data_IF_343262164550
#
_entry.id   IF_343262164550
#
_cell.length_a   1.000
_cell.length_b   1.000
_cell.length_c   1.000
_cell.angle_alpha   90.00
_cell.angle_beta   90.00
_cell.angle_gamma   90.00
#
_symmetry.space_group_name_H-M   'P 1'
#
loop_
_entity.id
_entity.type
_entity.pdbx_description
1 polymer ?
#
# COMPACT_ATOMS: atom_id res chain seq x y z
N UNK A 1 10.02 14.27 13.50
CA UNK A 1 10.16 14.76 11.94
C UNK A 1 11.60 14.54 11.35
N UNK A 2 11.82 15.80 11.64
CA UNK A 2 13.00 16.36 11.04
C UNK A 2 14.37 15.52 11.32
N UNK A 3 14.59 14.86 12.63
CA UNK A 3 15.94 14.60 13.39
C UNK A 3 15.81 13.19 12.51
N UNK A 4 14.34 12.71 11.85
CA UNK A 4 14.66 11.30 11.36
C UNK A 4 15.86 11.52 9.78
N UNK A 5 15.19 12.79 9.11
CA UNK A 5 15.77 12.91 8.00
C UNK A 5 17.60 12.48 8.09
N UNK A 6 17.95 13.16 9.47
CA UNK A 6 19.42 13.03 9.69
C UNK A 6 19.83 11.86 10.34
N UNK A 7 19.41 11.03 10.89
CA UNK A 7 19.95 9.84 11.89
C UNK A 7 19.58 8.64 11.10
N UNK A 8 18.49 8.33 9.75
CA UNK A 8 18.13 7.17 9.58
C UNK A 8 19.34 7.54 7.89
N UNK A 9 19.90 6.40 7.84
CA UNK A 9 20.60 6.07 6.32
C UNK A 9 20.24 4.74 5.60
N UNK A 10 20.89 4.58 4.72
CA UNK A 10 20.51 3.49 3.77
C UNK A 10 20.76 1.71 4.41
N UNK A 11 21.85 1.64 5.75
CA UNK A 11 22.32 1.08 6.29
C UNK A 11 21.73 0.29 7.35
N UNK A 12 20.74 1.36 7.70
CA UNK A 12 19.50 1.55 9.08
C UNK A 12 19.27 0.15 8.50
N UNK A 13 18.85 -0.88 9.63
CA UNK A 13 18.05 -1.83 9.47
C UNK A 13 16.86 -1.86 9.58
N UNK A 14 15.82 -2.06 8.72
CA UNK A 14 14.10 -1.28 8.51
C UNK A 14 13.11 -2.77 8.47
N UNK A 15 12.32 -2.44 9.16
CA UNK A 15 11.78 -1.62 9.88
C UNK A 15 13.03 -2.14 11.56
N UNK A 16 13.01 -1.10 12.14
CA UNK A 16 14.18 -1.22 13.72
C UNK A 16 13.94 0.20 14.45
N UNK A 17 14.44 -0.04 15.30
CA UNK A 17 14.30 0.92 16.97
C UNK A 17 14.48 2.25 16.31
N UNK A 18 15.19 2.81 14.85
CA UNK A 18 15.12 4.29 14.79
C UNK A 18 14.08 4.60 13.96
N UNK A 19 13.04 3.58 13.72
CA UNK A 19 11.50 4.02 13.42
C UNK A 19 10.79 4.76 14.52
N UNK A 20 11.18 4.58 15.32
CA UNK A 20 10.89 5.16 17.07
C UNK A 20 10.88 6.70 16.70
N UNK A 21 11.84 7.60 16.32
CA UNK A 21 12.30 8.84 15.67
C UNK A 21 10.73 9.80 14.77
N UNK A 22 10.57 8.75 13.67
CA UNK A 22 9.65 9.84 13.25
C UNK A 22 7.82 9.59 13.45
N UNK A 23 8.11 8.11 14.13
CA UNK A 23 6.73 7.67 15.02
C UNK A 23 6.22 8.72 15.62
N UNK A 24 7.32 8.89 17.00
CA UNK A 24 6.92 9.69 17.84
C UNK A 24 6.84 11.31 17.77
N UNK A 25 7.55 11.98 16.38
CA UNK A 25 7.80 12.98 15.75
C UNK A 25 5.62 13.00 14.92
N UNK A 26 5.48 12.45 14.29
CA UNK A 26 4.60 12.28 14.23
C UNK A 26 3.58 12.18 15.39
N UNK A 27 3.21 11.71 15.95
CA UNK A 27 2.40 11.53 17.46
C UNK A 27 2.13 13.08 18.05
N UNK A 28 3.16 13.46 18.19
CA UNK A 28 3.72 14.80 18.70
C UNK A 28 2.69 15.91 17.91
N UNK A 29 2.96 15.83 16.58
CA UNK A 29 2.16 16.70 15.45
C UNK A 29 0.59 16.03 15.88
N UNK A 30 0.41 15.18 15.97
CA UNK A 30 -0.81 14.32 15.88
C UNK A 30 -1.04 15.46 17.41
N UNK A 31 -1.19 15.24 18.43
CA UNK A 31 -1.34 15.77 20.09
C UNK A 31 -1.78 16.98 19.92
N UNK A 32 -0.29 17.96 19.34
CA UNK A 32 -0.68 19.56 18.95
C UNK A 32 -1.99 19.73 18.62
N UNK A 33 -2.62 18.92 17.58
CA UNK A 33 -3.68 19.31 17.25
C UNK A 33 -4.02 20.90 16.82
N UNK A 34 -3.17 21.05 16.12
CA UNK A 34 -2.76 22.37 15.68
C UNK A 34 -3.25 22.96 14.12
N UNK A 35 -4.64 23.07 14.19
CA UNK A 35 -5.00 23.24 12.37
C UNK A 35 -4.74 24.59 11.68
N UNK A 36 -3.94 25.49 12.27
CA UNK A 36 -3.29 26.82 11.48
C UNK A 36 -1.73 27.26 12.08
N UNK A 37 -1.02 25.61 11.54
CA UNK A 37 0.25 26.12 11.43
C UNK A 37 0.76 26.48 10.35
N UNK A 38 1.81 27.30 10.11
CA UNK A 38 2.23 27.64 9.02
C UNK A 38 2.54 26.93 7.90
N UNK A 39 3.05 25.29 8.27
CA UNK A 39 3.34 24.19 7.74
C UNK A 39 2.41 23.17 7.25
N UNK A 40 1.22 23.59 7.74
CA UNK A 40 0.08 22.52 7.72
C UNK A 40 -1.03 23.11 6.74
N UNK A 41 -1.09 24.55 6.92
CA UNK A 41 -2.19 25.54 6.48
C UNK A 41 -1.79 25.95 4.61
N UNK A 42 -0.49 25.61 3.93
CA UNK A 42 -0.76 25.61 2.30
C UNK A 42 -1.48 24.72 1.82
N UNK A 43 -2.63 25.40 0.83
CA UNK A 43 -3.28 24.53 0.21
C UNK A 43 -2.64 23.83 -0.62
N UNK A 44 -1.50 23.70 -0.94
CA UNK A 44 -0.65 22.67 -1.73
C UNK A 44 -0.42 21.63 -0.81
N UNK A 45 0.22 21.68 0.36
CA UNK A 45 0.50 20.55 1.52
C UNK A 45 -0.98 19.72 1.72
N UNK A 46 -1.88 20.38 1.78
CA UNK A 46 -3.24 19.91 2.24
C UNK A 46 -3.73 18.69 0.77
N UNK A 47 -3.28 19.43 -0.16
CA UNK A 47 -3.82 18.89 -1.23
C UNK A 47 -2.96 17.28 -1.66
N UNK A 48 -1.50 17.53 -1.56
CA UNK A 48 -0.86 16.65 -1.58
C UNK A 48 -1.34 15.44 -0.49
N UNK A 49 -0.96 16.07 0.75
CA UNK A 49 -1.77 15.16 1.75
C UNK A 49 -2.86 14.21 1.64
N UNK A 50 -4.11 15.06 1.39
CA UNK A 50 -5.36 14.19 1.45
C UNK A 50 -5.21 13.49 0.21
N UNK A 51 -4.67 13.57 -0.92
CA UNK A 51 -4.44 13.01 -2.44
C UNK A 51 -3.48 11.77 -2.32
N UNK A 52 -2.53 11.87 -1.51
CA UNK A 52 -1.39 10.88 -1.32
C UNK A 52 -1.63 9.53 -0.98
N UNK A 53 -2.84 8.62 -0.71
CA UNK A 53 -2.85 7.85 -0.77
C UNK A 53 -3.63 7.14 -1.91
N UNK A 54 -3.76 7.47 -2.97
CA UNK A 54 -4.43 7.62 -4.31
C UNK A 54 -3.29 8.02 -5.45
N UNK A 55 -2.74 9.10 -5.07
CA UNK A 55 -1.35 8.99 -5.72
C UNK A 55 -0.16 7.63 -5.24
N UNK A 56 -0.17 7.25 -4.40
CA UNK A 56 0.62 6.20 -4.29
C UNK A 56 -0.04 4.84 -5.00
N UNK A 57 -1.23 4.72 -5.05
CA UNK A 57 -2.08 3.51 -5.63
C UNK A 57 -1.44 3.88 -7.35
N UNK A 58 -1.46 5.09 -8.08
CA UNK A 58 -0.89 5.08 -9.29
C UNK A 58 -0.01 5.00 -9.72
N UNK A 59 0.85 5.68 -8.83
CA UNK A 59 2.42 5.76 -9.16
C UNK A 59 3.51 4.83 -9.42
N UNK A 60 3.10 3.22 -8.92
CA UNK A 60 3.48 1.84 -8.89
C UNK A 60 2.86 1.05 -10.61
N UNK A 61 1.65 1.21 -10.65
CA UNK A 61 1.08 1.17 -12.34
C UNK A 61 1.78 2.12 -13.45
N UNK A 62 2.32 3.36 -12.84
CA UNK A 62 3.19 4.11 -14.08
C UNK A 62 4.33 3.66 -14.10
N UNK A 63 5.40 3.91 -13.06
CA UNK A 63 6.73 2.97 -13.02
C UNK A 63 6.52 1.89 -13.97
N UNK A 64 6.03 1.29 -13.86
CA UNK A 64 5.56 -0.66 -14.42
C UNK A 64 5.22 -0.63 -15.72
N UNK A 65 4.39 0.29 -16.23
CA UNK A 65 4.27 0.74 -17.79
C UNK A 65 5.58 1.55 -18.35
N UNK A 66 6.57 2.13 -17.37
CA UNK A 66 7.20 3.18 -18.42
C UNK A 66 8.19 2.19 -18.27
N UNK A 67 8.63 1.28 -17.63
CA UNK A 67 9.78 0.48 -17.44
C UNK A 67 9.24 -1.08 -18.25
N UNK A 68 8.14 -1.49 -18.59
CA UNK A 68 7.56 -2.37 -19.26
C UNK A 68 7.66 -2.10 -20.94
N UNK A 69 7.23 -0.63 -21.18
CA UNK A 69 7.58 0.08 -22.45
C UNK A 69 8.99 0.77 -22.47
N UNK A 70 9.53 0.19 -22.03
CA UNK A 70 11.22 0.78 -22.10
C UNK A 70 11.63 2.36 -22.32
N UNK A 71 10.69 3.05 -21.92
CA UNK A 71 11.12 4.84 -21.92
C UNK A 71 12.47 4.46 -21.28
N UNK A 72 12.85 5.64 -21.73
CA UNK A 72 14.36 5.93 -21.17
C UNK A 72 14.18 6.73 -19.72
N UNK A 73 15.13 6.56 -19.29
CA UNK A 73 15.27 7.01 -17.86
C UNK A 73 15.88 8.65 -17.78
N UNK A 74 15.02 9.48 -19.31
CA UNK A 74 15.55 11.00 -19.21
C UNK A 74 14.66 11.48 -18.10
N UNK A 75 15.65 12.74 -17.47
CA UNK A 75 14.41 13.73 -16.44
C UNK A 75 13.47 13.92 -16.82
N UNK A 76 13.15 14.44 -17.84
CA UNK A 76 12.07 14.51 -18.99
C UNK A 76 11.14 13.40 -18.43
N UNK A 77 10.95 12.20 -18.86
CA UNK A 77 10.31 10.98 -18.85
C UNK A 77 9.55 10.73 -17.25
N UNK A 78 10.54 11.07 -16.40
CA UNK A 78 10.78 10.88 -15.05
C UNK A 78 9.81 11.95 -14.39
N UNK A 79 9.58 13.52 -15.03
CA UNK A 79 8.95 14.50 -14.54
C UNK A 79 7.39 14.02 -14.86
N UNK A 80 7.74 13.26 -16.61
CA UNK A 80 6.11 13.70 -16.89
C UNK A 80 5.29 11.85 -16.23
N UNK A 81 6.08 10.83 -16.19
CA UNK A 81 5.77 10.31 -14.75
C UNK A 81 5.31 10.40 -13.68
N UNK A 82 6.01 11.02 -12.77
CA UNK A 82 5.50 11.96 -11.34
C UNK A 82 4.09 12.66 -11.71
N UNK A 83 4.17 13.75 -12.77
CA UNK A 83 3.40 14.46 -12.95
C UNK A 83 1.71 13.35 -13.29
N UNK A 84 1.61 12.15 -14.31
CA UNK A 84 0.83 11.61 -14.90
C UNK A 84 0.35 10.73 -13.00
N UNK A 85 1.59 10.22 -12.51
CA UNK A 85 1.16 9.54 -11.24
C UNK A 85 -0.30 10.91 -10.29
N UNK A 86 0.60 12.12 -10.11
CA UNK A 86 0.09 12.39 -9.31
C UNK A 86 -1.59 13.32 -10.49
N UNK A 87 -1.53 13.32 -11.50
CA UNK A 87 -3.09 13.64 -12.11
C UNK A 87 -3.85 12.33 -12.09
N UNK A 88 -3.71 11.50 -12.65
CA UNK A 88 -4.24 9.72 -11.93
C UNK A 88 -4.62 9.60 -10.58
N UNK A 89 -3.69 9.81 -9.67
CA UNK A 89 -3.84 10.03 -8.45
C UNK A 89 -5.22 10.82 -7.91
N UNK A 90 -4.94 12.19 -8.36
CA UNK A 90 -6.13 13.10 -8.17
C UNK A 90 -7.33 13.14 -8.64
N UNK A 91 -7.35 12.01 -9.89
CA UNK A 91 -8.72 11.81 -10.44
C UNK A 91 -9.59 10.83 -9.74
N UNK A 92 -8.76 9.58 -9.18
CA UNK A 92 -9.08 8.83 -8.42
C UNK A 92 -9.21 8.94 -6.98
N UNK A 93 -8.84 10.24 -6.36
CA UNK A 93 -9.09 10.61 -5.03
C UNK A 93 -10.50 11.18 -5.31
N UNK A 94 -11.12 12.12 -6.17
CA UNK A 94 -12.35 12.44 -6.41
C UNK A 94 -13.12 11.71 -6.93
N UNK A 95 -13.22 10.93 -7.63
CA UNK A 95 -13.85 10.00 -8.63
C UNK A 95 -14.40 8.40 -7.18
N UNK A 96 -13.25 8.15 -6.56
CA UNK A 96 -12.99 6.87 -5.65
C UNK A 96 -13.32 7.09 -4.60
N UNK A 97 -11.75 7.81 -3.92
CA UNK A 97 -11.31 7.74 -2.63
C UNK A 97 -12.74 8.66 -2.11
N UNK A 98 -12.92 10.21 -2.68
CA UNK A 98 -13.95 10.86 -1.49
C UNK A 98 -15.03 10.58 -1.91
N UNK A 99 -15.86 9.99 -2.71
CA UNK A 99 -17.32 9.49 -2.32
C UNK A 99 -17.23 8.59 -1.67
N UNK A 100 -16.51 7.32 -1.62
CA UNK A 100 -16.70 6.26 -1.04
C UNK A 100 -16.52 6.70 0.61
N UNK A 101 -15.61 7.22 0.98
CA UNK A 101 -15.09 8.33 2.27
C UNK A 101 -16.20 8.28 2.95
N UNK A 102 -16.86 9.34 1.63
CA UNK A 102 -17.92 9.91 2.26
C UNK A 102 -19.40 9.25 2.61
N UNK A 103 -19.35 8.06 2.04
CA UNK A 103 -20.28 6.60 1.71
C UNK A 103 -19.88 5.77 3.12
N UNK A 104 -18.43 5.41 3.56
CA UNK A 104 -18.70 5.07 4.70
C UNK A 104 -18.60 5.47 6.19
N UNK A 105 -17.89 6.40 5.74
CA UNK A 105 -18.09 7.34 7.10
C UNK A 105 -19.83 7.58 7.63
N UNK A 106 -20.62 7.48 6.56
CA UNK A 106 -21.96 7.13 7.42
C UNK A 106 -22.77 5.80 7.67
N UNK A 107 -21.79 4.81 7.80
CA UNK A 107 -22.17 3.55 7.51
C UNK A 107 -22.47 3.38 9.61
N UNK A 108 -23.42 2.21 9.42
CA UNK A 108 -23.79 1.86 11.19
C UNK A 108 -22.36 1.27 11.28
N UNK A 109 -21.73 1.42 12.46
CA UNK A 109 -20.41 0.46 12.84
C UNK A 109 -20.37 -1.17 13.09
N UNK A 110 -21.67 -1.72 13.46
CA UNK A 110 -22.45 -2.71 13.07
C UNK A 110 -22.08 -3.35 12.16
N UNK A 111 -22.64 -2.79 10.86
CA UNK A 111 -22.53 -3.04 9.78
C UNK A 111 -20.87 -3.48 8.96
N UNK A 112 -19.82 -2.79 9.15
CA UNK A 112 -19.02 -2.40 8.84
C UNK A 112 -18.14 -3.75 9.38
N UNK A 113 -18.01 -3.60 11.31
CA UNK A 113 -18.05 -5.36 11.64
C UNK A 113 -18.57 -6.81 11.14
N UNK A 114 -20.26 -6.63 10.62
CA UNK A 114 -20.33 -7.38 10.06
C UNK A 114 -19.54 -7.62 8.41
N UNK A 115 -19.14 -6.66 7.72
CA UNK A 115 -19.06 -7.05 6.59
C UNK A 115 -17.32 -6.72 6.40
N UNK A 116 -16.38 -7.14 7.24
CA UNK A 116 -15.18 -7.38 8.03
C UNK A 116 -15.04 -9.00 8.38
N UNK A 117 -15.96 -9.16 8.87
CA UNK A 117 -16.16 -10.50 9.51
C UNK A 117 -16.62 -11.93 8.63
N UNK A 118 -17.76 -11.10 7.49
CA UNK A 118 -17.73 -11.68 5.99
C UNK A 118 -16.76 -12.35 5.59
N UNK A 119 -15.85 -10.99 5.53
CA UNK A 119 -14.97 -11.02 4.30
C UNK A 119 -13.64 -12.05 4.54
N UNK A 120 -13.65 -12.01 5.99
CA UNK A 120 -12.45 -12.76 6.59
C UNK A 120 -12.90 -14.17 6.49
N UNK A 121 -13.91 -14.56 7.13
CA UNK A 121 -14.84 -16.02 6.76
C UNK A 121 -14.55 -16.13 5.57
N UNK A 122 -14.89 -15.74 4.57
CA UNK A 122 -14.91 -16.46 3.17
C UNK A 122 -13.62 -16.43 3.10
N UNK A 123 -12.44 -15.99 3.15
CA UNK A 123 -10.92 -16.01 2.84
C UNK A 123 -10.25 -17.10 3.78
N UNK A 124 -10.69 -17.42 4.72
CA UNK A 124 -10.54 -18.32 5.89
C UNK A 124 -11.07 -19.50 5.23
N UNK A 125 -12.41 -19.54 5.03
CA UNK A 125 -12.88 -20.96 4.23
C UNK A 125 -12.26 -21.05 2.92
N UNK A 126 -11.97 -20.09 2.02
CA UNK A 126 -10.90 -20.47 0.83
C UNK A 126 -9.86 -21.08 1.24
N UNK A 127 -9.04 -20.53 1.94
CA UNK A 127 -7.51 -21.14 2.56
C UNK A 127 -7.99 -22.36 2.80
N UNK A 128 -8.92 -23.11 3.79
CA UNK A 128 -9.01 -24.22 3.93
C UNK A 128 -9.49 -25.14 2.84
N UNK A 129 -10.42 -24.49 2.12
CA UNK A 129 -10.61 -25.49 1.41
C UNK A 129 -9.17 -26.05 0.30
N UNK A 130 -8.87 -24.70 -0.40
CA UNK A 130 -7.44 -25.14 -1.10
C UNK A 130 -6.72 -25.86 -0.17
N UNK A 131 -6.44 -25.58 1.31
CA UNK A 131 -5.45 -26.39 1.95
C UNK A 131 -5.92 -28.29 1.91
N UNK A 132 -7.13 -28.32 2.06
CA UNK A 132 -7.52 -29.60 2.12
C UNK A 132 -7.90 -30.38 0.43
N UNK A 133 -7.88 -29.83 -0.07
CA UNK A 133 -7.74 -29.91 -1.75
C UNK A 133 -6.40 -30.31 -2.37
N UNK A 134 -5.21 -29.40 -1.46
CA UNK A 134 -4.10 -29.75 -1.78
C UNK A 134 -3.93 -29.05 -3.47
N UNK A 135 -4.65 -27.64 -3.04
CA UNK A 135 -4.87 -27.07 -3.96
C UNK A 135 -5.48 -27.30 -5.23
N UNK A 136 -5.26 -26.69 -6.60
CA UNK A 136 -6.27 -27.19 -7.66
C UNK A 136 -5.72 -27.31 -8.89
N UNK A 137 -5.10 -28.75 -8.56
CA UNK A 137 -3.79 -29.64 -9.52
C UNK A 137 -4.19 -29.47 -11.03
N UNK A 138 -5.75 -28.99 -11.17
CA UNK A 138 -6.33 -29.20 -12.91
C UNK A 138 -5.74 -27.77 -13.60
N UNK A 139 -5.12 -26.81 -12.61
CA UNK A 139 -4.64 -26.18 -12.93
C UNK A 139 -2.85 -25.82 -13.19
N UNK A 140 -2.21 -26.61 -12.56
CA UNK A 140 -1.06 -27.07 -12.65
C UNK A 140 -0.78 -27.79 -14.43
N UNK A 141 0.16 -27.20 -14.71
CA UNK A 141 0.78 -28.30 -16.02
C UNK A 141 1.73 -29.40 -15.49
N UNK A 142 1.69 -30.44 -16.14
CA UNK A 142 2.36 -31.60 -15.93
C UNK A 142 3.33 -31.72 -15.23
N UNK A 143 3.94 -30.85 -16.13
CA UNK A 143 5.62 -30.79 -15.66
C UNK A 143 6.31 -30.05 -14.62
N UNK A 144 5.01 -29.11 -14.18
CA UNK A 144 5.23 -28.56 -12.22
C UNK A 144 4.95 -29.59 -12.07
N UNK A 145 3.74 -30.33 -11.83
CA UNK A 145 3.31 -31.11 -10.42
C UNK A 145 4.32 -32.34 -10.67
N UNK A 146 5.07 -32.99 -11.93
CA UNK A 146 6.37 -33.63 -11.48
C UNK A 146 7.40 -33.24 -10.91
N UNK A 147 7.95 -32.19 -10.86
CA UNK A 147 8.65 -31.33 -10.41
C UNK A 147 8.10 -31.07 -8.89
N UNK A 148 6.63 -30.88 -8.46
CA UNK A 148 6.30 -30.34 -7.24
C UNK A 148 6.20 -32.02 -6.20
N UNK A 149 6.18 -33.39 -6.82
CA UNK A 149 6.33 -34.27 -6.05
C UNK A 149 7.82 -34.81 -6.10
N UNK A 150 8.58 -34.39 -6.69
CA UNK A 150 10.38 -34.67 -6.36
C UNK A 150 10.60 -33.09 -5.32
N UNK A 151 10.06 -32.45 -4.98
CA UNK A 151 10.36 -31.18 -4.09
C UNK A 151 10.10 -31.87 -2.75
N UNK A 152 11.01 -32.76 -2.04
CA UNK A 152 11.14 -32.63 -0.31
C UNK A 152 11.40 -31.14 0.44
N UNK A 153 9.75 -30.71 0.94
CA UNK A 153 10.24 -29.64 1.47
C UNK A 153 10.87 -29.39 2.94
N UNK A 154 12.26 -28.75 2.72
CA UNK A 154 13.06 -28.63 3.74
C UNK A 154 12.36 -28.87 5.27
N UNK A 155 12.67 -30.47 6.16
CA UNK A 155 11.97 -30.05 6.88
C UNK A 155 12.51 -29.12 7.95
N UNK A 156 11.58 -28.17 8.43
CA UNK A 156 11.99 -27.39 9.37
C UNK A 156 12.54 -28.08 10.74
N UNK A 157 13.96 -28.61 10.87
CA UNK A 157 14.80 -28.91 12.02
C UNK A 157 14.53 -28.10 13.04
N UNK A 158 13.64 -28.09 13.77
CA UNK A 158 14.26 -27.63 15.49
C UNK A 158 15.28 -27.52 16.22
#
# INVERSE_FOLDING_TARGET
ILLSLLVIDEQARWPGILTLIPVLGTMMILISSQQNSWFTRPKILQFLGNTSYSIYLWHWPVIFFSSYLAFSHSALNILLGVALSVFLGWLSYQWIEEPFRQKFSKQKLLSSYSFFIGSTLILLLGYYYIYKTEGVISRAPKSYLDKAAQMEMPSVKN
#
